data_IF_775780132740
#
_entry.id   IF_775780132740
#
_cell.length_a   1.000
_cell.length_b   1.000
_cell.length_c   1.000
_cell.angle_alpha   90.00
_cell.angle_beta   90.00
_cell.angle_gamma   90.00
#
_symmetry.space_group_name_H-M   'P 1'
#
loop_
_entity.id
_entity.type
_entity.pdbx_description
1 polymer ?
#
# COMPACT_ATOMS: atom_id res chain seq x y z
N UNK A 1 -74.84 -13.48 -41.57
CA UNK A 1 -73.71 -15.32 -41.89
C UNK A 1 -72.42 -14.56 -41.98
N UNK A 2 -71.38 -14.72 -40.92
CA UNK A 2 -69.98 -14.43 -41.34
C UNK A 2 -69.21 -15.97 -40.99
N UNK A 3 -68.84 -16.31 -41.75
CA UNK A 3 -67.86 -17.54 -41.64
C UNK A 3 -66.84 -17.62 -40.68
N UNK A 4 -66.24 -18.63 -39.56
CA UNK A 4 -65.49 -18.32 -38.80
C UNK A 4 -64.05 -18.87 -39.42
N UNK A 5 -63.26 -18.06 -38.93
CA UNK A 5 -62.02 -18.38 -39.21
C UNK A 5 -60.96 -19.05 -37.97
N UNK A 6 -60.75 -20.50 -37.85
CA UNK A 6 -60.08 -21.54 -37.56
C UNK A 6 -58.69 -21.08 -37.47
N UNK A 7 -58.41 -21.06 -36.29
CA UNK A 7 -56.89 -20.40 -35.52
C UNK A 7 -55.94 -22.20 -36.12
N UNK A 8 -55.08 -22.09 -37.16
CA UNK A 8 -54.32 -23.27 -36.79
C UNK A 8 -52.82 -23.03 -35.87
N UNK A 9 -52.08 -23.54 -35.22
CA UNK A 9 -50.91 -22.81 -34.13
C UNK A 9 -49.80 -23.10 -34.76
N UNK A 10 -48.67 -22.38 -34.12
CA UNK A 10 -47.23 -21.85 -35.37
C UNK A 10 -46.55 -23.39 -34.84
N UNK A 11 -46.46 -24.22 -34.95
CA UNK A 11 -45.77 -25.34 -34.63
C UNK A 11 -45.98 -26.32 -35.98
N UNK A 12 -45.27 -25.93 -36.96
CA UNK A 12 -44.72 -27.04 -38.37
C UNK A 12 -44.84 -25.67 -39.33
N UNK A 13 -43.59 -25.41 -39.67
CA UNK A 13 -43.18 -25.03 -41.35
C UNK A 13 -41.76 -24.55 -41.09
N UNK A 14 -40.72 -25.39 -41.39
CA UNK A 14 -39.23 -24.65 -42.25
C UNK A 14 -38.81 -25.99 -41.70
N UNK A 15 -38.96 -27.38 -42.35
CA UNK A 15 -37.81 -27.64 -42.87
C UNK A 15 -37.56 -27.89 -44.17
N UNK A 16 -36.76 -27.73 -44.96
CA UNK A 16 -35.86 -28.10 -46.35
C UNK A 16 -34.54 -27.36 -46.79
N UNK A 17 -33.71 -27.89 -46.74
CA UNK A 17 -32.83 -27.60 -47.39
C UNK A 17 -32.00 -26.25 -47.18
N UNK A 18 -30.85 -26.31 -47.17
CA UNK A 18 -29.35 -26.84 -48.28
C UNK A 18 -28.38 -27.15 -46.84
N UNK A 19 -28.30 -28.39 -46.90
CA UNK A 19 -26.54 -29.13 -46.76
C UNK A 19 -25.45 -28.60 -47.03
N UNK A 20 -24.66 -28.32 -46.34
CA UNK A 20 -23.41 -27.93 -46.94
C UNK A 20 -22.83 -28.53 -45.72
N UNK A 21 -21.66 -29.57 -46.23
CA UNK A 21 -20.76 -30.34 -44.73
C UNK A 21 -19.57 -29.90 -44.88
N UNK A 22 -19.08 -29.50 -44.24
CA UNK A 22 -17.91 -28.95 -43.42
C UNK A 22 -16.89 -30.51 -43.39
N UNK A 23 -16.06 -30.38 -44.29
CA UNK A 23 -14.51 -31.71 -44.01
C UNK A 23 -14.14 -31.75 -42.89
N UNK A 24 -14.22 -32.90 -41.99
CA UNK A 24 -13.33 -33.17 -41.11
C UNK A 24 -12.10 -33.12 -41.71
N UNK A 25 -10.54 -32.64 -40.73
CA UNK A 25 -9.60 -33.22 -41.02
C UNK A 25 -9.32 -34.75 -40.41
N UNK A 26 -9.37 -35.66 -41.76
CA UNK A 26 -8.44 -36.95 -41.61
C UNK A 26 -7.48 -36.76 -40.79
N UNK A 27 -6.67 -37.68 -40.75
CA UNK A 27 -5.39 -37.85 -39.54
C UNK A 27 -3.98 -37.61 -40.30
N UNK A 28 -2.88 -36.40 -39.53
CA UNK A 28 -1.75 -36.16 -39.86
C UNK A 28 -1.12 -37.28 -39.05
N UNK A 29 -0.43 -37.93 -39.97
CA UNK A 29 0.50 -39.22 -39.65
C UNK A 29 1.58 -38.74 -38.71
N UNK A 30 1.99 -39.88 -38.18
CA UNK A 30 2.90 -39.62 -36.92
C UNK A 30 4.40 -39.49 -37.34
N UNK A 31 5.11 -38.98 -37.45
CA UNK A 31 6.60 -39.20 -37.75
C UNK A 31 7.34 -40.09 -36.70
N UNK A 32 7.68 -40.76 -37.95
CA UNK A 32 8.70 -42.32 -37.53
C UNK A 32 9.77 -40.97 -37.29
N UNK A 33 10.71 -42.05 -36.16
CA UNK A 33 11.97 -41.60 -35.25
C UNK A 33 13.08 -41.94 -36.30
N UNK A 34 13.35 -40.61 -36.89
CA UNK A 34 14.79 -40.65 -37.60
C UNK A 34 15.98 -39.97 -36.60
N UNK A 35 17.01 -40.56 -36.27
CA UNK A 35 18.10 -40.53 -35.52
C UNK A 35 18.78 -38.84 -36.02
N UNK A 36 18.30 -37.92 -35.60
CA UNK A 36 19.46 -36.76 -35.88
C UNK A 36 20.50 -36.65 -34.53
N UNK A 37 21.31 -36.96 -34.55
CA UNK A 37 22.62 -36.47 -33.64
C UNK A 37 22.42 -35.44 -32.66
N UNK A 38 22.37 -36.47 -31.49
CA UNK A 38 22.40 -35.53 -30.17
C UNK A 38 23.71 -34.26 -30.51
N UNK A 39 23.68 -33.36 -31.11
CA UNK A 39 24.33 -31.74 -30.89
C UNK A 39 24.41 -31.99 -29.35
N UNK A 40 25.80 -32.06 -28.48
CA UNK A 40 25.93 -31.85 -27.05
C UNK A 40 25.40 -30.54 -26.51
N UNK A 41 24.17 -30.14 -25.95
CA UNK A 41 23.67 -28.89 -25.50
C UNK A 41 24.68 -29.16 -24.43
N UNK A 42 25.81 -27.75 -24.82
CA UNK A 42 26.54 -27.06 -23.50
C UNK A 42 25.88 -27.26 -22.20
N UNK A 43 26.68 -28.35 -21.45
CA UNK A 43 25.88 -28.05 -19.56
C UNK A 43 25.42 -26.57 -19.75
N UNK A 44 24.11 -26.88 -19.44
CA UNK A 44 23.18 -25.31 -19.06
C UNK A 44 24.26 -24.67 -18.19
N UNK A 45 24.75 -23.94 -17.98
CA UNK A 45 25.89 -22.97 -16.47
C UNK A 45 24.80 -23.32 -15.65
N UNK A 46 25.52 -23.86 -14.76
CA UNK A 46 25.27 -24.28 -13.27
C UNK A 46 24.43 -22.85 -12.98
N UNK A 47 22.65 -22.80 -11.76
CA UNK A 47 22.25 -22.00 -11.86
C UNK A 47 23.03 -21.03 -10.53
N UNK A 48 23.97 -20.14 -11.32
CA UNK A 48 24.82 -19.26 -10.49
C UNK A 48 23.84 -18.97 -8.96
N UNK A 49 24.65 -19.69 -8.66
CA UNK A 49 24.16 -20.25 -6.81
C UNK A 49 23.71 -18.67 -6.33
N UNK A 50 22.48 -18.07 -5.85
CA UNK A 50 22.22 -16.88 -6.00
C UNK A 50 23.53 -15.65 -5.32
N UNK A 51 23.78 -15.30 -6.41
CA UNK A 51 24.66 -14.06 -5.87
C UNK A 51 24.57 -13.91 -4.32
N UNK A 52 25.88 -14.14 -3.36
CA UNK A 52 25.28 -13.56 -2.23
C UNK A 52 25.03 -11.78 -2.52
N UNK A 53 24.03 -11.08 -1.72
CA UNK A 53 23.56 -9.85 -2.12
C UNK A 53 24.12 -9.29 -1.32
N UNK A 54 24.81 -8.68 -1.97
CA UNK A 54 26.32 -7.21 -2.01
C UNK A 54 25.39 -6.37 -1.00
N UNK A 55 25.96 -6.04 0.20
CA UNK A 55 24.98 -4.98 0.61
C UNK A 55 25.26 -3.80 0.76
N UNK A 56 23.99 -3.04 0.92
CA UNK A 56 24.45 -2.19 0.22
C UNK A 56 24.90 -0.79 1.01
N UNK A 57 25.84 0.10 0.47
CA UNK A 57 26.89 1.13 1.57
C UNK A 57 26.14 1.99 1.61
N UNK A 58 26.04 2.71 2.47
CA UNK A 58 25.29 4.25 2.41
C UNK A 58 26.52 5.16 3.31
N UNK A 59 26.89 6.59 3.29
CA UNK A 59 27.88 7.02 3.72
C UNK A 59 27.28 7.71 5.02
N UNK A 60 27.63 8.33 6.21
CA UNK A 60 26.80 8.67 7.33
C UNK A 60 26.62 9.98 6.97
N UNK A 61 24.58 10.90 7.26
CA UNK A 61 24.76 11.54 7.75
C UNK A 61 25.28 12.76 8.55
N UNK A 62 25.74 13.91 8.41
CA UNK A 62 26.30 14.74 9.60
C UNK A 62 25.16 15.29 10.64
N UNK A 63 25.74 14.90 11.73
CA UNK A 63 24.78 14.92 12.54
C UNK A 63 24.25 16.41 13.14
N UNK A 64 23.07 16.20 13.83
CA UNK A 64 22.23 17.80 14.52
C UNK A 64 23.42 18.64 14.94
N UNK A 65 24.93 18.28 16.16
CA UNK A 65 25.54 18.30 16.73
C UNK A 65 26.54 17.46 16.63
N UNK A 66 27.75 17.99 15.98
CA UNK A 66 28.91 17.02 16.12
C UNK A 66 29.51 17.05 17.52
N UNK A 67 29.56 15.95 17.85
CA UNK A 67 30.47 15.26 19.07
C UNK A 67 31.80 15.21 18.98
N UNK A 68 32.35 15.35 19.85
CA UNK A 68 33.92 14.86 19.30
C UNK A 68 34.51 13.52 18.97
N UNK A 69 33.22 12.81 20.36
CA UNK A 69 33.03 11.35 20.30
C UNK A 69 32.24 10.32 18.58
N UNK A 70 32.02 11.24 17.60
CA UNK A 70 31.01 10.80 16.40
C UNK A 70 32.06 10.64 15.66
N UNK A 71 32.10 9.82 14.80
CA UNK A 71 32.38 9.19 13.87
C UNK A 71 32.40 10.06 12.57
N UNK A 72 33.65 10.52 11.99
CA UNK A 72 33.52 11.19 10.85
C UNK A 72 32.63 11.11 9.71
N UNK A 73 31.94 11.73 9.19
CA UNK A 73 30.77 11.40 8.51
C UNK A 73 31.11 10.93 6.99
N UNK A 74 32.06 11.13 6.31
CA UNK A 74 32.70 10.78 5.28
C UNK A 74 33.94 9.64 5.37
N UNK A 75 33.95 8.98 6.15
CA UNK A 75 34.73 7.92 6.14
C UNK A 75 34.04 6.66 7.17
N UNK A 76 32.71 7.33 7.55
CA UNK A 76 32.30 5.72 8.18
C UNK A 76 31.02 5.27 7.35
N UNK A 77 31.65 4.15 6.65
CA UNK A 77 30.34 3.07 5.44
C UNK A 77 29.40 2.55 6.89
N UNK A 78 28.22 2.83 6.24
CA UNK A 78 27.14 1.77 7.56
C UNK A 78 26.40 0.55 5.72
N UNK A 79 26.81 -0.74 6.32
CA UNK A 79 26.42 -1.48 5.33
C UNK A 79 24.83 -2.17 5.59
N UNK A 80 23.83 -1.93 4.98
CA UNK A 80 22.67 -1.99 5.00
C UNK A 80 22.16 -3.34 4.42
N UNK A 81 21.61 -4.20 4.71
CA UNK A 81 20.71 -5.53 4.20
C UNK A 81 19.76 -5.52 2.86
N UNK A 82 20.28 -6.03 2.01
CA UNK A 82 20.19 -5.71 0.79
C UNK A 82 18.65 -6.47 0.31
N UNK A 83 18.38 -7.40 1.51
CA UNK A 83 16.67 -7.97 1.64
C UNK A 83 15.72 -6.98 2.05
N UNK A 84 16.26 -5.45 2.36
CA UNK A 84 14.97 -4.69 2.90
C UNK A 84 15.34 -3.72 1.47
N UNK A 85 17.12 -3.08 1.74
CA UNK A 85 17.21 -2.04 0.99
C UNK A 85 17.38 -2.50 -0.54
N UNK A 86 17.36 -3.44 -1.10
CA UNK A 86 17.72 -2.86 -2.60
C UNK A 86 16.34 -4.29 -2.62
N UNK A 87 15.11 -4.21 -3.20
CA UNK A 87 14.31 -4.55 -3.35
C UNK A 87 14.00 -3.73 -4.93
N UNK A 88 13.22 -4.59 -6.26
CA UNK A 88 12.80 -4.30 -6.66
C UNK A 88 11.58 -3.52 -6.72
N UNK A 89 11.68 -1.76 -7.39
CA UNK A 89 10.60 -0.78 -7.36
C UNK A 89 9.24 -1.15 -7.32
N UNK A 90 8.45 -1.30 -7.03
CA UNK A 90 7.20 -2.08 -7.43
C UNK A 90 5.51 -1.01 -6.75
N UNK A 91 5.59 -0.28 -7.90
CA UNK A 91 4.68 1.10 -8.05
C UNK A 91 2.79 0.59 -7.33
N UNK A 92 2.69 -0.64 -8.17
CA UNK A 92 1.53 -0.99 -7.45
C UNK A 92 1.27 -1.62 -6.35
N UNK A 93 2.27 -1.74 -5.23
CA UNK A 93 1.93 -2.31 -4.14
C UNK A 93 2.09 -1.18 -3.44
N UNK A 94 2.76 0.16 -3.40
CA UNK A 94 3.45 1.30 -2.90
C UNK A 94 2.05 1.59 -2.99
N UNK A 95 1.25 2.36 -4.20
CA UNK A 95 -0.17 2.58 -4.79
C UNK A 95 -1.15 2.03 -3.86
N UNK A 96 -1.83 0.40 -4.02
CA UNK A 96 -2.16 -0.43 -2.39
C UNK A 96 -1.91 0.18 -1.27
N UNK A 97 -0.59 0.52 -0.69
CA UNK A 97 -0.95 0.75 0.85
C UNK A 97 -0.82 2.33 0.52
N UNK A 98 -0.66 2.90 -0.19
CA UNK A 98 -1.39 4.80 0.16
C UNK A 98 -2.96 4.49 -0.15
N UNK A 99 -3.33 4.23 -0.90
CA UNK A 99 -5.02 3.55 -0.61
C UNK A 99 -5.56 3.16 0.40
N UNK A 100 -4.95 2.03 0.95
CA UNK A 100 -5.55 1.80 2.50
C UNK A 100 -5.16 2.35 3.30
N UNK A 101 -4.53 3.04 3.74
CA UNK A 101 -4.19 3.88 4.69
C UNK A 101 -4.66 5.22 4.15
N UNK A 102 -5.28 6.07 3.32
CA UNK A 102 -6.14 7.07 3.10
C UNK A 102 -7.67 6.52 3.44
N UNK A 103 -7.62 5.50 2.90
CA UNK A 103 -9.48 4.97 3.30
C UNK A 103 -9.75 4.89 4.29
N UNK A 104 -8.51 4.31 5.19
CA UNK A 104 -8.62 4.38 7.05
C UNK A 104 -8.72 5.68 7.48
N UNK A 105 -8.72 6.18 6.90
CA UNK A 105 -8.23 7.95 7.77
C UNK A 105 -9.85 8.38 7.40
N UNK A 106 -10.93 7.82 6.32
CA UNK A 106 -12.04 8.64 5.94
C UNK A 106 -13.33 8.06 7.40
N UNK A 107 -13.68 8.90 7.49
CA UNK A 107 -14.49 8.73 8.67
C UNK A 107 -16.06 8.67 8.24
N UNK A 108 -16.44 8.82 6.84
CA UNK A 108 -18.14 8.53 6.28
C UNK A 108 -19.02 8.68 6.68
N UNK A 109 -19.02 9.64 7.62
CA UNK A 109 -20.11 10.45 8.15
C UNK A 109 -21.43 11.09 7.68
N UNK A 110 -21.38 11.38 6.38
CA UNK A 110 -22.40 11.84 5.21
C UNK A 110 -23.24 11.22 5.28
N UNK A 111 -24.75 12.30 5.65
CA UNK A 111 -25.78 11.01 5.66
C UNK A 111 -26.83 12.18 5.48
N UNK A 112 -27.48 11.58 4.49
CA UNK A 112 -29.27 11.92 3.88
C UNK A 112 -30.66 11.55 4.46
N UNK A 113 -31.16 12.00 4.68
CA UNK A 113 -32.94 11.76 5.11
C UNK A 113 -33.12 11.09 3.81
N UNK A 114 -33.77 9.73 4.19
CA UNK A 114 -34.90 8.91 3.07
C UNK A 114 -36.15 9.18 3.41
N UNK A 115 -37.12 8.67 2.63
CA UNK A 115 -38.46 9.22 2.74
C UNK A 115 -39.30 8.60 4.48
N UNK A 116 -38.42 7.37 4.78
CA UNK A 116 -38.70 6.94 5.70
C UNK A 116 -38.56 7.62 7.35
N UNK A 117 -37.22 8.58 6.59
CA UNK A 117 -36.47 9.25 8.02
C UNK A 117 -37.36 10.78 7.83
N UNK A 118 -37.24 11.27 7.11
CA UNK A 118 -37.94 12.84 7.00
C UNK A 118 -39.49 12.95 7.77
N UNK A 119 -39.42 13.99 8.63
CA UNK A 119 -41.08 13.84 9.36
C UNK A 119 -41.88 14.66 8.51
N UNK A 120 -42.89 13.68 8.53
CA UNK A 120 -44.18 14.07 7.16
C UNK A 120 -45.11 13.29 8.03
N UNK A 121 -46.53 13.81 6.80
CA UNK A 121 -47.46 12.27 6.97
C UNK A 121 -47.33 11.28 5.79
N UNK A 122 -47.73 10.58 6.66
CA UNK A 122 -47.68 8.68 5.63
C UNK A 122 -48.98 9.18 4.98
N UNK A 123 -49.83 9.67 5.41
CA UNK A 123 -51.46 9.96 4.85
C UNK A 123 -51.37 10.06 3.49
N UNK A 124 -52.17 9.53 2.34
CA UNK A 124 -52.04 9.86 0.79
C UNK A 124 -52.16 11.26 1.01
N UNK A 125 -51.78 11.90 -0.47
CA UNK A 125 -52.05 13.59 -0.13
C UNK A 125 -53.36 13.76 -0.94
N UNK A 126 -54.15 12.77 -1.76
CA UNK A 126 -55.21 13.40 -2.10
C UNK A 126 -55.89 11.76 -2.96
N UNK A 127 -56.92 11.43 -3.33
CA UNK A 127 -57.70 10.25 -3.96
C UNK A 127 -56.76 9.94 -5.23
N UNK A 128 -56.86 8.80 -5.37
CA UNK A 128 -56.51 8.37 -6.89
C UNK A 128 -57.11 8.56 -7.99
N UNK A 129 -58.42 8.99 -8.01
CA UNK A 129 -59.03 9.70 -8.65
C UNK A 129 -59.64 10.77 -8.80
N UNK A 130 -60.10 11.47 -9.58
CA UNK A 130 -61.23 13.04 -9.30
C UNK A 130 -60.87 14.06 -9.12
N UNK A 131 -59.45 14.03 -8.83
CA UNK A 131 -58.91 15.59 -8.70
C UNK A 131 -58.21 16.08 -9.65
N UNK A 132 -58.29 15.49 -10.79
CA UNK A 132 -57.50 15.92 -12.51
C UNK A 132 -56.17 16.72 -12.25
N UNK A 133 -55.59 16.10 -10.90
CA UNK A 133 -54.07 16.25 -11.23
C UNK A 133 -53.14 14.51 -11.08
N UNK A 134 -52.00 14.57 -11.28
CA UNK A 134 -50.96 13.66 -11.25
C UNK A 134 -50.73 12.84 -10.20
N UNK A 135 -50.66 11.75 -10.12
CA UNK A 135 -50.87 10.32 -9.51
C UNK A 135 -50.22 10.94 -8.22
N UNK A 136 -49.97 10.94 -6.73
CA UNK A 136 -49.65 10.72 -5.44
C UNK A 136 -49.49 10.26 -4.03
N UNK A 137 -48.76 9.78 -3.62
CA UNK A 137 -48.70 8.90 -2.74
C UNK A 137 -48.92 10.09 -1.22
N UNK A 138 -48.13 9.85 -0.22
CA UNK A 138 -47.51 10.70 0.80
C UNK A 138 -46.79 12.31 0.73
N UNK A 139 -46.39 12.88 1.77
CA UNK A 139 -45.82 13.88 1.32
C UNK A 139 -43.63 13.81 1.83
N UNK A 140 -43.41 12.68 2.11
CA UNK A 140 -42.21 12.12 2.32
C UNK A 140 -41.36 11.72 1.15
N UNK A 141 -42.60 11.94 0.03
CA UNK A 141 -42.21 11.04 -1.33
C UNK A 141 -40.70 12.55 -1.82
N UNK A 142 -40.12 11.96 -2.49
CA UNK A 142 -38.55 12.46 -2.96
C UNK A 142 -39.22 12.94 -4.60
N UNK A 143 -40.39 12.87 -4.95
CA UNK A 143 -40.77 13.75 -5.79
C UNK A 143 -41.17 15.16 -5.45
N UNK A 144 -41.04 14.95 -4.01
CA UNK A 144 -41.94 16.20 -3.63
C UNK A 144 -40.74 17.21 -2.86
N UNK A 145 -41.09 18.82 -3.21
CA UNK A 145 -40.23 19.45 -1.98
C UNK A 145 -40.62 19.25 -0.70
N UNK A 146 -39.26 19.11 -0.31
CA UNK A 146 -38.92 18.74 1.19
C UNK A 146 -39.51 17.45 1.64
N UNK A 147 -39.44 16.24 0.25
CA UNK A 147 -39.41 15.10 0.67
C UNK A 147 -38.14 14.25 0.94
N UNK A 148 -37.48 13.40 1.21
CA UNK A 148 -36.47 12.60 1.37
C UNK A 148 -35.46 12.30 0.16
N UNK A 149 -34.20 12.42 -0.08
CA UNK A 149 -33.85 12.07 -1.05
C UNK A 149 -33.20 10.17 -1.30
N UNK A 150 -33.73 10.00 -2.59
CA UNK A 150 -33.81 8.91 -2.86
C UNK A 150 -32.39 7.90 -3.06
N UNK A 151 -31.75 8.70 -3.54
CA UNK A 151 -30.11 7.84 -3.92
C UNK A 151 -29.21 9.08 -2.86
N UNK A 152 -29.21 9.41 -1.68
CA UNK A 152 -27.84 10.40 -1.10
C UNK A 152 -27.19 9.50 -0.27
N UNK A 153 -26.35 10.07 0.18
CA UNK A 153 -25.26 9.15 0.62
C UNK A 153 -25.58 8.91 1.82
N UNK A 154 -25.32 8.18 2.30
CA UNK A 154 -25.60 7.22 3.93
C UNK A 154 -24.01 6.99 4.96
N UNK A 155 -23.91 7.17 5.77
CA UNK A 155 -22.98 6.29 6.79
C UNK A 155 -22.37 5.06 6.16
N UNK A 156 -20.69 5.56 5.87
CA UNK A 156 -20.37 4.01 5.67
C UNK A 156 -18.90 3.95 6.06
N UNK A 157 -18.52 2.69 5.97
CA UNK A 157 -17.31 2.96 6.29
C UNK A 157 -16.46 2.24 5.32
N UNK A 158 -15.22 3.25 5.06
CA UNK A 158 -14.59 3.37 3.50
C UNK A 158 -13.06 2.14 4.01
N UNK A 159 -12.78 1.65 5.32
CA UNK A 159 -11.38 1.17 5.59
C UNK A 159 -11.56 -0.29 4.54
N UNK A 160 -10.03 -0.23 4.08
CA UNK A 160 -9.68 -1.54 2.82
C UNK A 160 -9.05 -2.19 3.96
N UNK A 161 -9.08 -3.62 4.01
CA UNK A 161 -8.39 -4.63 4.63
C UNK A 161 -6.90 -5.06 3.70
N UNK A 162 -5.67 -4.97 3.68
CA UNK A 162 -4.36 -5.55 3.58
C UNK A 162 -3.98 -6.34 3.79
N UNK A 163 -3.39 -7.74 3.32
CA UNK A 163 -2.83 -8.49 4.24
C UNK A 163 -1.18 -8.05 4.39
N UNK A 164 -1.05 -8.33 5.57
CA UNK A 164 0.19 -7.68 6.69
C UNK A 164 1.44 -7.98 5.75
N UNK A 165 1.77 -9.51 5.22
CA UNK A 165 2.52 -9.57 3.77
C UNK A 165 2.66 -8.33 2.81
N UNK A 166 1.50 -7.67 2.03
CA UNK A 166 1.95 -6.99 1.11
C UNK A 166 2.20 -5.34 1.69
N UNK A 167 1.75 -5.11 2.92
CA UNK A 167 2.53 -3.81 4.15
C UNK A 167 3.54 -3.63 3.94
N UNK A 168 4.38 -4.64 4.60
CA UNK A 168 6.17 -5.36 4.81
C UNK A 168 6.75 -5.33 3.55
N UNK A 169 5.80 -6.11 2.13
CA UNK A 169 6.61 -5.53 1.11
C UNK A 169 6.40 -4.13 0.76
N UNK A 170 5.87 -3.31 0.71
CA UNK A 170 5.48 -1.93 0.09
C UNK A 170 5.86 -1.23 1.25
N UNK A 171 6.59 -1.08 2.13
CA UNK A 171 7.93 -0.56 3.14
C UNK A 171 8.69 -1.39 2.62
N UNK A 172 9.71 -2.35 2.49
CA UNK A 172 10.76 -2.52 1.79
C UNK A 172 10.90 -1.95 0.27
N UNK A 173 9.91 -1.97 -0.63
CA UNK A 173 10.02 -1.41 -1.72
C UNK A 173 9.83 0.02 -1.40
N UNK A 174 9.54 0.63 -0.38
CA UNK A 174 9.69 2.07 -0.32
C UNK A 174 10.82 2.58 0.34
N UNK A 175 11.48 1.78 1.19
CA UNK A 175 12.88 2.22 1.76
C UNK A 175 14.33 2.48 0.08
N UNK A 176 13.69 0.82 -0.35
CA UNK A 176 14.63 0.63 -1.50
C UNK A 176 14.27 1.59 -2.85
N UNK A 177 13.66 2.56 -2.92
CA UNK A 177 13.41 3.55 -4.08
C UNK A 177 13.61 4.44 -3.09
N UNK A 178 13.94 5.18 -2.09
CA UNK A 178 14.07 6.04 -0.90
C UNK A 178 15.96 5.75 -1.49
N UNK A 179 16.32 4.67 -1.34
CA UNK A 179 18.23 4.82 -1.02
C UNK A 179 18.48 5.16 -2.81
N UNK A 180 17.93 4.27 -4.06
CA UNK A 180 17.95 4.56 -5.00
C UNK A 180 18.18 5.91 -5.84
N UNK A 181 16.93 6.28 -4.88
CA UNK A 181 16.99 8.32 -5.35
C UNK A 181 17.94 8.91 -4.52
N UNK A 182 18.95 8.38 -3.87
CA UNK A 182 19.83 9.28 -2.80
C UNK A 182 19.09 10.40 -2.09
N UNK A 183 17.73 9.97 -1.75
CA UNK A 183 17.01 10.89 -0.83
C UNK A 183 16.72 10.40 0.69
N UNK A 184 17.78 8.57 1.33
CA UNK A 184 18.06 8.22 2.08
C UNK A 184 19.16 8.65 2.63
N UNK A 185 19.28 9.09 4.45
CA UNK A 185 20.33 9.10 5.42
C UNK A 185 20.34 8.32 6.38
N UNK A 186 21.61 7.83 7.02
CA UNK A 186 22.14 7.93 8.32
C UNK A 186 22.42 8.49 8.97
N UNK A 187 22.19 8.16 9.94
CA UNK A 187 22.66 9.58 11.68
C UNK A 187 23.01 8.13 12.66
N UNK A 188 24.72 8.72 13.22
CA UNK A 188 24.75 8.12 14.49
C UNK A 188 23.77 8.06 15.90
N UNK A 189 23.59 9.40 16.03
CA UNK A 189 22.68 9.98 17.34
C UNK A 189 21.72 10.81 17.01
N UNK A 190 20.66 11.30 17.36
CA UNK A 190 19.59 12.09 16.68
C UNK A 190 19.38 12.75 18.22
N UNK A 191 20.33 13.34 18.62
CA UNK A 191 19.92 13.67 20.26
C UNK A 191 19.94 15.64 20.27
N UNK A 192 19.24 16.15 20.29
CA UNK A 192 19.34 17.89 20.80
C UNK A 192 19.33 17.67 21.76
N UNK A 193 19.92 18.70 22.22
CA UNK A 193 20.37 19.74 23.96
C UNK A 193 19.23 20.62 24.24
N UNK A 194 19.14 21.48 22.84
CA UNK A 194 18.27 22.42 23.37
C UNK A 194 17.20 22.67 22.96
N UNK A 195 16.13 22.38 23.83
CA UNK A 195 13.92 22.53 23.60
C UNK A 195 14.02 23.85 22.34
N UNK A 196 15.14 24.50 21.75
CA UNK A 196 14.77 25.96 21.07
C UNK A 196 14.48 25.42 19.59
N UNK A 197 13.81 25.73 18.74
CA UNK A 197 13.00 25.62 17.10
C UNK A 197 13.66 26.86 16.55
N UNK A 198 14.46 28.02 16.72
CA UNK A 198 15.08 28.60 15.96
C UNK A 198 16.41 28.05 16.31
N UNK A 199 16.85 27.42 16.96
CA UNK A 199 18.35 26.56 16.39
C UNK A 199 18.52 25.40 15.63
N UNK A 200 17.59 24.91 16.01
CA UNK A 200 17.06 23.92 15.35
C UNK A 200 17.15 23.97 13.83
N UNK A 201 16.31 24.74 13.39
CA UNK A 201 15.41 25.16 12.18
C UNK A 201 16.94 26.14 11.32
N UNK A 202 17.60 27.00 11.79
CA UNK A 202 19.13 27.42 11.34
C UNK A 202 19.57 26.13 11.11
N UNK A 203 20.04 25.11 11.95
CA UNK A 203 20.98 23.88 11.81
C UNK A 203 20.37 22.81 10.43
N UNK A 204 19.07 22.75 10.40
CA UNK A 204 18.21 22.51 9.35
C UNK A 204 19.08 23.32 8.02
N UNK A 205 18.36 24.09 8.24
CA UNK A 205 19.11 24.75 6.57
C UNK A 205 20.64 24.83 6.75
N UNK A 206 21.31 25.18 7.41
CA UNK A 206 22.77 24.79 6.63
C UNK A 206 22.64 22.74 6.41
N UNK A 207 22.08 21.81 6.63
CA UNK A 207 21.95 20.82 6.49
C UNK A 207 21.66 20.74 4.98
N UNK A 208 20.91 21.49 4.18
CA UNK A 208 19.79 21.61 3.10
C UNK A 208 18.60 20.52 3.31
N UNK A 209 18.27 20.24 4.60
CA UNK A 209 16.89 19.58 5.15
C UNK A 209 15.84 19.96 5.16
N UNK A 210 14.90 20.43 3.57
CA UNK A 210 13.89 21.39 3.85
C UNK A 210 12.51 20.75 4.02
N UNK A 211 12.77 19.20 3.52
CA UNK A 211 11.29 18.41 3.82
C UNK A 211 12.08 17.01 4.59
N UNK A 212 11.82 16.88 5.64
CA UNK A 212 12.71 15.59 6.25
C UNK A 212 11.89 14.96 7.12
N UNK A 213 12.20 13.63 7.12
CA UNK A 213 11.50 12.83 8.12
C UNK A 213 12.46 12.12 8.59
N UNK A 214 12.58 12.57 10.41
CA UNK A 214 13.63 11.47 11.35
C UNK A 214 13.11 10.70 11.78
N UNK A 215 13.33 8.96 11.67
CA UNK A 215 13.25 8.10 12.42
C UNK A 215 14.22 7.85 13.08
N UNK A 216 13.49 7.42 14.94
CA UNK A 216 14.33 7.30 15.89
C UNK A 216 14.42 5.91 16.05
N UNK A 217 14.98 4.82 16.63
CA UNK A 217 15.52 3.68 16.77
C UNK A 217 14.56 3.01 18.16
N UNK A 218 14.90 4.35 19.16
CA UNK A 218 14.92 3.95 20.60
C UNK A 218 13.07 4.23 20.83
N UNK A 219 12.55 3.66 21.66
CA UNK A 219 11.77 2.72 22.31
C UNK A 219 10.48 4.25 22.00
N UNK A 220 10.93 5.59 22.94
CA UNK A 220 10.49 6.74 22.93
C UNK A 220 11.28 7.78 22.56
N UNK A 221 10.39 8.72 22.09
CA UNK A 221 11.57 9.85 21.05
C UNK A 221 11.77 10.73 22.17
N UNK A 222 13.12 11.18 21.89
CA UNK A 222 13.81 12.05 23.03
C UNK A 222 12.95 13.44 23.02
N UNK A 223 12.56 13.99 23.88
CA UNK A 223 11.98 15.37 24.40
C UNK A 223 11.98 16.18 23.85
N UNK A 224 13.35 16.17 24.32
CA UNK A 224 14.37 17.62 23.91
C UNK A 224 13.83 17.95 22.31
N UNK A 225 14.29 17.01 21.26
CA UNK A 225 13.97 16.88 20.17
C UNK A 225 12.50 17.01 19.65
N UNK A 226 11.80 16.20 19.94
CA UNK A 226 10.30 16.27 19.80
C UNK A 226 9.48 17.79 20.04
N UNK A 227 10.23 18.40 21.01
CA UNK A 227 9.51 20.10 21.56
C UNK A 227 10.45 20.31 20.38
N UNK A 228 11.57 20.43 20.16
CA UNK A 228 11.83 21.48 18.81
C UNK A 228 11.75 21.17 17.97
N UNK A 229 11.31 20.05 16.92
CA UNK A 229 10.67 19.96 15.61
C UNK A 229 8.95 19.94 15.60
N UNK A 230 8.17 19.72 16.81
CA UNK A 230 6.76 20.00 16.79
C UNK A 230 6.27 21.52 16.20
N UNK A 231 6.81 22.22 16.41
CA UNK A 231 6.41 23.66 15.64
C UNK A 231 7.40 23.68 13.93
N UNK A 232 8.38 23.43 13.49
CA UNK A 232 8.79 23.41 12.22
C UNK A 232 8.13 22.53 10.94
N UNK A 233 7.40 23.49 10.20
CA UNK A 233 6.85 22.79 9.08
C UNK A 233 7.75 22.20 8.35
N UNK A 234 7.59 20.97 7.72
CA UNK A 234 8.13 20.44 6.91
C UNK A 234 9.38 19.31 7.70
N UNK A 235 9.38 19.58 8.65
CA UNK A 235 9.89 17.96 9.75
C UNK A 235 9.18 17.41 10.47
N UNK A 236 9.44 15.93 10.46
CA UNK A 236 8.60 15.36 11.57
C UNK A 236 9.97 14.82 11.82
N UNK A 237 9.48 14.11 13.41
CA UNK A 237 9.62 12.61 14.21
C UNK A 237 8.85 11.17 13.92
N UNK A 238 9.60 10.25 14.01
CA UNK A 238 8.91 9.28 14.50
C UNK A 238 9.17 7.85 14.68
N UNK A 239 8.88 6.89 15.26
CA UNK A 239 9.59 5.76 15.63
C UNK A 239 9.71 5.00 14.69
N UNK A 240 10.37 3.63 14.40
CA UNK A 240 10.41 2.59 13.63
C UNK A 240 8.97 1.99 13.82
N UNK A 241 8.83 1.86 14.91
CA UNK A 241 7.20 1.15 14.95
C UNK A 241 5.88 1.69 14.47
N UNK A 242 6.31 2.79 14.46
CA UNK A 242 4.65 3.34 14.43
C UNK A 242 4.97 4.17 12.50
N UNK A 243 5.97 4.18 11.89
CA UNK A 243 6.17 4.47 10.85
C UNK A 243 5.31 3.63 9.38
N UNK A 244 4.71 4.40 8.45
CA UNK A 244 3.81 3.94 7.77
C UNK A 244 4.52 4.08 6.06
N UNK A 245 4.32 3.24 5.11
CA UNK A 245 4.58 3.12 3.54
C UNK A 245 4.00 4.69 3.14
N UNK A 246 2.77 5.42 3.71
CA UNK A 246 2.32 6.62 3.49
C UNK A 246 3.55 7.61 4.26
N UNK A 247 4.21 7.51 5.17
CA UNK A 247 5.04 9.19 5.25
C UNK A 247 6.52 8.57 4.39
N UNK A 248 6.84 7.35 4.36
CA UNK A 248 8.09 7.10 3.71
C UNK A 248 7.54 7.51 2.48
N UNK A 249 6.60 7.83 1.61
CA UNK A 249 6.57 8.59 0.11
C UNK A 249 5.72 9.83 0.45
N UNK A 250 5.28 10.78 1.37
CA UNK A 250 5.15 12.00 1.71
C UNK A 250 6.72 12.61 1.65
N UNK A 251 7.74 12.42 2.43
CA UNK A 251 8.77 12.96 2.54
C UNK A 251 9.82 13.19 1.61
N UNK A 252 10.58 13.84 1.16
CA UNK A 252 11.51 14.05 0.45
C UNK A 252 12.58 12.61 1.34
N UNK A 253 13.27 13.53 1.84
CA UNK A 253 14.63 13.21 2.53
C UNK A 253 13.98 12.24 3.64
N UNK A 254 14.71 10.93 3.76
CA UNK A 254 14.32 9.88 5.69
C UNK A 254 15.52 9.82 5.87
N UNK A 255 15.86 10.18 7.05
CA UNK A 255 17.11 10.30 8.15
C UNK A 255 16.75 9.50 8.97
N UNK A 256 17.28 8.05 9.13
CA UNK A 256 17.45 6.81 9.81
C UNK A 256 18.55 6.73 11.47
N UNK A 257 18.17 6.44 12.21
CA UNK A 257 19.28 6.39 13.34
C UNK A 257 19.79 5.20 13.39
N UNK A 258 20.99 4.77 13.37
CA UNK A 258 21.20 3.68 13.44
C UNK A 258 21.05 2.34 14.00
N UNK A 259 20.56 2.62 15.04
CA UNK A 259 19.84 2.02 15.98
C UNK A 259 18.21 1.53 15.15
N UNK A 260 17.59 2.44 14.52
CA UNK A 260 16.23 1.64 13.65
C UNK A 260 16.74 1.22 12.14
N UNK A 261 17.65 1.32 11.81
CA UNK A 261 18.15 0.46 11.09
C UNK A 261 18.54 -0.82 11.20
N UNK A 262 19.19 -1.18 12.18
CA UNK A 262 18.64 -2.44 12.96
C UNK A 262 17.76 -3.29 13.14
N UNK A 263 16.48 -2.56 13.86
CA UNK A 263 15.39 -2.77 14.27
C UNK A 263 15.07 -3.28 12.35
N UNK A 264 14.89 -2.43 11.70
CA UNK A 264 14.26 -2.71 10.67
C UNK A 264 14.64 -4.00 9.72
N UNK A 265 15.72 -4.56 9.82
CA UNK A 265 16.28 -5.89 9.60
C UNK A 265 15.62 -6.68 10.24
N UNK A 266 15.13 -6.69 11.92
CA UNK A 266 15.04 -7.59 12.62
C UNK A 266 13.23 -7.68 12.36
N UNK A 267 12.69 -6.60 12.41
CA UNK A 267 11.05 -6.51 12.17
C UNK A 267 10.50 -6.97 10.86
N UNK A 268 11.00 -6.42 9.90
CA UNK A 268 10.64 -6.81 8.33
C UNK A 268 10.94 -7.84 7.96
N UNK A 269 11.69 -8.59 8.37
CA UNK A 269 12.45 -10.41 7.69
C UNK A 269 12.25 -10.88 9.11
N UNK A 270 11.51 -10.84 10.38
CA UNK A 270 10.79 -12.11 11.39
C UNK A 270 9.47 -12.15 11.21
N UNK A 271 8.45 -11.22 10.33
CA UNK A 271 7.13 -11.92 10.28
C UNK A 271 7.05 -13.10 9.22
N UNK A 272 7.84 -13.73 9.31
CA UNK A 272 7.52 -14.94 8.65
C UNK A 272 7.32 -15.83 10.13
N UNK A 273 5.82 -16.80 9.80
CA UNK A 273 5.94 -17.49 10.95
C UNK A 273 6.81 -18.44 11.33
N UNK A 274 7.38 -18.68 10.42
CA UNK A 274 8.57 -19.50 10.75
C UNK A 274 9.74 -19.21 11.03
N UNK A 275 9.86 -17.57 11.58
CA UNK A 275 11.70 -17.54 11.83
C UNK A 275 11.67 -17.05 12.83
N UNK A 276 10.12 -16.34 13.67
CA UNK A 276 10.23 -16.37 15.14
C UNK A 276 10.88 -17.00 16.54
N UNK A 277 10.72 -18.40 15.70
CA UNK A 277 11.02 -19.18 17.10
C UNK A 277 13.05 -19.57 16.71
N UNK A 278 13.76 -19.84 15.38
CA UNK A 278 14.72 -19.87 14.68
C UNK A 278 15.54 -19.03 15.24
N UNK A 279 15.20 -17.23 14.94
CA UNK A 279 16.33 -16.15 15.10
C UNK A 279 16.53 -15.61 17.21
N UNK A 280 15.25 -16.13 17.46
CA UNK A 280 15.52 -15.79 19.04
C UNK A 280 16.63 -16.85 19.50
N UNK A 281 16.23 -18.27 19.21
CA UNK A 281 17.59 -19.27 20.04
C UNK A 281 18.68 -19.09 18.99
N UNK A 282 18.90 -18.51 17.91
CA UNK A 282 20.19 -18.38 17.37
C UNK A 282 20.85 -16.58 18.27
N UNK A 283 20.00 -15.86 17.99
CA UNK A 283 20.67 -14.76 18.92
C UNK A 283 21.23 -14.99 20.58
N UNK A 284 20.29 -15.82 21.30
CA UNK A 284 20.66 -16.28 22.68
C UNK A 284 21.72 -16.82 22.66
N UNK A 285 21.92 -17.76 21.68
CA UNK A 285 23.34 -18.68 21.55
C UNK A 285 24.43 -18.17 20.78
N UNK A 286 24.20 -16.55 20.77
CA UNK A 286 25.70 -15.54 20.20
C UNK A 286 25.84 -14.80 21.15
N UNK A 287 24.70 -14.19 21.44
CA UNK A 287 24.91 -13.41 23.46
C UNK A 287 25.44 -13.99 24.01
N UNK A 288 25.56 -15.61 24.12
CA UNK A 288 26.23 -16.30 24.97
C UNK A 288 27.79 -16.67 24.65
N UNK A 289 28.25 -16.03 23.59
CA UNK A 289 28.88 -16.83 23.35
C UNK A 289 30.02 -15.25 22.95
N UNK A 290 29.67 -14.02 23.19
CA UNK A 290 30.02 -12.56 23.12
C UNK A 290 30.16 -11.94 24.60
N UNK A 291 30.42 -12.82 25.22
CA UNK A 291 30.73 -12.81 26.82
C UNK A 291 31.86 -13.91 27.23
#
# INVERSE_FOLDING_TARGET
MLKSVGRRSPRQILRTRVSQAVPRPTGVARPTRSSSRVQARLPASSPTAPSLLEPVYISLSAPFKPTRTDPDPEETLVALDPTVFNHPIRRDILHLCVVQYRDSLRQGSANTKTRGEVRGSGRKIRPQKGTGKARLGDAQSPMLRGGGIAFGPKPRDFSTKLPRKVIQMGMRVALSAKVKEQQFGVMFSMDWPEPKTKTLAKRLEDLGLDQTLFVTGEEEIPVTLERAIRNIPKVKLTTSNTLTVHELLKWRRIMLDAKAGRLFRTDIVTQSPYCRALIHFVFLILDQILI
#
